data_IF_700554040096
#
_entry.id   IF_700554040096
#
_cell.length_a   1.000
_cell.length_b   1.000
_cell.length_c   1.000
_cell.angle_alpha   90.00
_cell.angle_beta   90.00
_cell.angle_gamma   90.00
#
_symmetry.space_group_name_H-M   'P 1'
#
loop_
_entity.id
_entity.type
_entity.pdbx_description
1 polymer ?
#
# COMPACT_ATOMS: atom_id res chain seq x y z
N UNK A 1 8.37 -21.64 -26.80
CA UNK A 1 7.56 -22.34 -26.22
C UNK A 1 8.11 -21.68 -24.62
N UNK A 2 7.38 -20.72 -24.52
CA UNK A 2 7.37 -20.45 -22.99
C UNK A 2 6.74 -18.93 -23.44
N UNK A 3 5.33 -18.77 -22.62
CA UNK A 3 4.47 -17.39 -22.48
C UNK A 3 4.70 -16.55 -21.26
N UNK A 4 5.36 -16.05 -21.51
CA UNK A 4 5.79 -14.85 -19.81
C UNK A 4 4.69 -13.66 -19.98
N UNK A 5 3.89 -14.19 -19.74
CA UNK A 5 2.26 -13.32 -19.57
C UNK A 5 2.33 -12.02 -18.79
N UNK A 6 3.47 -11.35 -19.38
CA UNK A 6 3.55 -9.96 -18.47
C UNK A 6 4.17 -8.40 -19.56
N UNK A 7 3.02 -9.24 -21.21
CA UNK A 7 2.53 -7.94 -22.13
C UNK A 7 1.71 -7.17 -21.04
N UNK A 8 1.90 -5.53 -21.13
CA UNK A 8 1.44 -4.44 -20.77
C UNK A 8 0.75 -4.76 -19.54
N UNK A 9 1.25 -3.75 -18.65
CA UNK A 9 0.67 -3.17 -17.30
C UNK A 9 -0.08 -2.00 -17.72
N UNK A 10 -1.16 -2.03 -17.60
CA UNK A 10 -2.01 -0.82 -17.94
C UNK A 10 -2.06 0.44 -17.14
N UNK A 11 -2.27 1.37 -17.76
CA UNK A 11 -2.39 2.81 -17.31
C UNK A 11 -2.95 2.94 -15.81
N UNK A 12 -2.01 3.73 -14.44
CA UNK A 12 -2.17 3.67 -13.34
C UNK A 12 -3.63 3.65 -12.98
N UNK A 13 -4.85 4.05 -13.80
CA UNK A 13 -5.82 3.94 -13.19
C UNK A 13 -6.55 2.08 -13.08
N UNK A 14 -6.16 1.61 -14.67
CA UNK A 14 -6.31 0.30 -14.60
C UNK A 14 -5.83 -0.79 -13.34
N UNK A 15 -4.38 -0.24 -13.72
CA UNK A 15 -3.94 -0.81 -12.03
C UNK A 15 -4.55 -1.17 -10.99
N UNK A 16 -4.95 0.37 -10.44
CA UNK A 16 -5.83 0.42 -9.01
C UNK A 16 -7.33 -0.01 -9.16
N UNK A 17 -8.04 -0.19 -10.33
CA UNK A 17 -8.75 -0.94 -10.40
C UNK A 17 -8.83 -2.43 -10.53
N UNK A 18 -7.53 -2.94 -10.81
CA UNK A 18 -7.55 -4.19 -11.12
C UNK A 18 -7.73 -4.97 -9.80
N UNK A 19 -8.45 -5.78 -9.92
CA UNK A 19 -8.77 -7.11 -8.69
C UNK A 19 -8.33 -7.62 -7.78
N UNK A 20 -7.02 -7.84 -8.52
CA UNK A 20 -6.07 -7.81 -7.56
C UNK A 20 -5.21 -7.19 -6.57
N UNK A 21 -5.15 -5.77 -7.03
CA UNK A 21 -4.55 -4.71 -5.93
C UNK A 21 -5.65 -4.59 -5.10
N UNK A 22 -7.19 -4.52 -5.67
CA UNK A 22 -8.40 -4.56 -4.85
C UNK A 22 -8.28 -5.54 -3.96
N UNK A 23 -8.51 -6.55 -4.07
CA UNK A 23 -8.44 -7.95 -3.46
C UNK A 23 -7.14 -8.26 -2.30
N UNK A 24 -5.90 -7.38 -2.48
CA UNK A 24 -4.68 -7.24 -1.49
C UNK A 24 -4.24 -6.19 -0.42
N UNK A 25 -5.38 -4.87 -0.90
CA UNK A 25 -5.68 -4.20 -0.16
C UNK A 25 -6.72 -3.57 0.67
N UNK A 26 -7.97 -3.86 -0.18
CA UNK A 26 -9.02 -4.03 -0.07
C UNK A 26 -10.33 -5.39 1.13
N UNK A 27 -10.15 -6.11 0.37
CA UNK A 27 -10.88 -7.65 0.73
C UNK A 27 -12.40 -7.61 1.13
N UNK A 28 -13.16 -8.43 1.32
CA UNK A 28 -14.16 -8.21 1.56
C UNK A 28 -15.62 -7.44 2.14
N UNK A 29 -14.76 -5.99 1.82
CA UNK A 29 -15.57 -4.70 1.94
C UNK A 29 -16.07 -3.30 1.15
N UNK A 30 -17.30 -2.93 1.18
CA UNK A 30 -17.83 -2.23 -0.24
C UNK A 30 -16.82 -0.86 -0.26
N UNK A 31 -16.89 -0.32 -1.31
CA UNK A 31 -15.67 1.31 -1.21
C UNK A 31 -16.35 2.22 -2.05
N UNK A 32 -16.30 3.19 -1.35
CA UNK A 32 -16.67 4.53 -2.36
C UNK A 32 -15.31 5.21 -2.97
N UNK A 33 -15.99 5.53 -4.81
CA UNK A 33 -14.96 6.20 -5.48
C UNK A 33 -14.11 7.17 -4.53
N UNK A 34 -12.54 7.03 -4.51
CA UNK A 34 -11.77 7.68 -3.63
C UNK A 34 -11.83 8.87 -4.35
N UNK A 35 -11.98 10.50 -4.23
CA UNK A 35 -11.70 11.68 -4.59
C UNK A 35 -10.60 12.11 -3.96
N UNK A 36 -10.07 11.31 -3.52
CA UNK A 36 -8.20 12.05 -3.00
C UNK A 36 -7.74 10.35 -3.04
N UNK A 37 -6.15 10.99 -3.56
CA UNK A 37 -5.16 10.27 -4.22
C UNK A 37 -4.47 9.40 -2.49
N UNK A 38 -4.98 9.14 -1.75
CA UNK A 38 -4.96 8.73 -0.21
C UNK A 38 -5.63 7.74 0.39
N UNK A 39 -5.20 6.28 0.90
CA UNK A 39 -5.42 5.30 1.57
C UNK A 39 -4.94 6.24 3.59
N UNK A 40 -6.17 5.12 4.18
CA UNK A 40 -5.47 5.21 5.42
C UNK A 40 -4.91 3.43 5.68
N UNK A 41 -4.09 3.19 6.35
CA UNK A 41 -3.76 1.81 6.52
C UNK A 41 -3.34 1.51 8.12
N UNK A 42 -4.13 0.85 8.42
CA UNK A 42 -3.95 0.19 9.97
C UNK A 42 -2.69 -0.50 10.10
N UNK A 43 -2.15 0.39 11.19
CA UNK A 43 -0.68 -0.47 11.67
C UNK A 43 -0.89 -1.40 12.90
N UNK A 44 -0.69 -2.49 12.87
CA UNK A 44 -0.94 -3.30 14.63
C UNK A 44 0.21 -2.88 15.18
N UNK A 45 0.55 -1.93 16.38
CA UNK A 45 1.26 -1.42 16.91
C UNK A 45 1.40 0.07 16.81
N UNK A 46 2.91 0.38 16.71
CA UNK A 46 2.92 1.93 16.94
C UNK A 46 3.38 2.31 15.55
N UNK A 47 2.82 3.23 15.60
CA UNK A 47 2.21 3.86 14.16
C UNK A 47 3.86 4.74 13.91
N UNK A 48 4.76 5.66 14.75
CA UNK A 48 5.84 5.95 14.88
C UNK A 48 7.58 5.18 14.22
N UNK A 49 7.11 3.56 14.62
CA UNK A 49 7.70 2.33 14.77
C UNK A 49 8.02 2.24 13.42
N UNK A 50 6.75 1.68 12.84
CA UNK A 50 6.56 1.72 11.33
C UNK A 50 6.89 2.35 10.07
N UNK A 51 6.73 3.77 10.46
CA UNK A 51 6.86 4.71 9.88
C UNK A 51 8.59 4.90 9.40
N UNK A 52 9.42 4.73 10.46
CA UNK A 52 11.00 4.88 10.47
C UNK A 52 11.46 3.37 9.86
N UNK A 53 10.68 2.28 10.19
CA UNK A 53 11.56 1.12 9.52
C UNK A 53 10.79 1.49 7.92
N UNK A 54 9.91 2.15 7.46
CA UNK A 54 9.68 2.44 6.46
C UNK A 54 10.60 3.27 5.50
N UNK A 55 10.94 4.45 6.14
CA UNK A 55 12.20 5.59 5.98
C UNK A 55 13.66 4.57 5.75
N UNK A 56 13.90 3.58 6.41
CA UNK A 56 14.90 2.56 6.19
C UNK A 56 14.76 1.90 5.14
N UNK A 57 14.13 1.45 4.63
CA UNK A 57 13.75 1.04 3.32
C UNK A 57 13.60 2.32 2.32
N UNK A 58 13.77 3.22 2.32
CA UNK A 58 13.85 4.37 1.25
C UNK A 58 12.23 4.91 1.11
N UNK A 59 11.03 4.14 1.83
CA UNK A 59 10.31 4.87 1.38
C UNK A 59 9.27 5.91 2.79
N UNK A 60 9.30 7.09 2.45
CA UNK A 60 8.47 8.10 2.64
C UNK A 60 6.78 7.78 2.82
N UNK A 61 6.39 7.41 4.00
CA UNK A 61 5.44 7.32 4.54
C UNK A 61 4.79 8.53 4.98
N UNK A 62 3.19 8.84 5.08
CA UNK A 62 2.58 9.88 6.34
C UNK A 62 3.06 9.98 7.31
N UNK A 63 2.50 10.80 8.31
CA UNK A 63 2.15 10.94 9.75
C UNK A 63 0.82 9.79 10.11
N UNK A 64 1.16 9.68 11.36
CA UNK A 64 -0.11 9.20 12.15
C UNK A 64 -1.53 10.04 11.65
N UNK A 65 -2.66 9.91 11.29
CA UNK A 65 -3.83 11.07 10.88
C UNK A 65 -4.58 10.95 12.46
N UNK A 66 -4.48 11.46 13.60
CA UNK A 66 -5.08 11.69 14.55
C UNK A 66 -6.35 12.44 14.03
N UNK A 67 -7.26 12.41 15.33
CA UNK A 67 -7.52 11.48 16.36
C UNK A 67 -7.41 9.81 16.37
N UNK A 68 -7.31 9.80 15.04
CA UNK A 68 -7.43 8.10 14.73
C UNK A 68 -6.31 7.69 15.09
N UNK A 69 -5.78 7.25 15.82
CA UNK A 69 -4.01 6.52 16.26
C UNK A 69 -4.25 5.31 15.57
N UNK A 70 -3.07 4.29 15.55
CA UNK A 70 -2.93 3.70 15.10
C UNK A 70 -3.40 3.07 13.47
N UNK A 71 -3.57 4.41 12.69
CA UNK A 71 -3.55 4.70 11.33
C UNK A 71 -2.60 5.29 10.72
N UNK A 72 -1.81 5.06 9.45
CA UNK A 72 -1.25 5.60 8.61
C UNK A 72 -1.68 6.20 7.24
N UNK A 73 -1.25 7.48 7.20
CA UNK A 73 -1.88 7.90 5.82
C UNK A 73 -0.84 7.49 4.66
N UNK A 74 -0.81 6.71 3.85
CA UNK A 74 -0.06 6.33 2.35
C UNK A 74 -0.73 6.82 1.63
N UNK A 75 -0.27 8.12 0.54
CA UNK A 75 -0.35 8.33 -0.72
C UNK A 75 0.22 8.04 -1.74
N UNK A 76 -1.07 7.64 -2.94
CA UNK A 76 -0.84 6.52 -3.63
C UNK A 76 0.54 7.41 -4.46
N UNK A 77 1.60 7.03 -4.90
CA UNK A 77 2.61 7.48 -5.86
C UNK A 77 2.30 6.62 -7.24
N UNK A 78 3.43 6.76 -7.78
CA UNK A 78 3.71 6.27 -9.30
C UNK A 78 3.15 4.42 -9.26
N UNK A 79 3.48 3.58 -10.05
CA UNK A 79 2.79 2.14 -10.04
C UNK A 79 4.17 1.62 -9.62
N UNK A 80 5.12 2.04 -10.22
CA UNK A 80 6.83 1.58 -9.76
C UNK A 80 7.01 1.39 -7.64
N UNK A 81 6.43 2.67 -7.76
CA UNK A 81 6.83 3.51 -6.36
C UNK A 81 6.18 2.03 -5.01
N UNK A 82 4.92 1.96 -5.80
CA UNK A 82 3.82 1.50 -5.28
C UNK A 82 4.29 0.02 -4.89
N UNK A 83 4.86 -0.65 -6.35
CA UNK A 83 5.32 -2.23 -6.30
C UNK A 83 6.32 -2.02 -5.19
N UNK A 84 7.40 -1.46 -4.98
CA UNK A 84 8.42 -1.43 -3.85
C UNK A 84 7.92 -1.11 -2.52
N UNK A 85 6.96 -0.35 -2.48
CA UNK A 85 5.83 -0.08 -1.09
C UNK A 85 5.20 -1.21 -0.68
N UNK A 86 4.47 -2.47 -1.62
CA UNK A 86 3.75 -3.41 -1.77
C UNK A 86 4.65 -4.66 -0.87
N UNK A 87 5.89 -4.99 -1.92
CA UNK A 87 7.45 -5.73 -1.57
C UNK A 87 7.65 -5.04 -0.09
N UNK A 88 8.08 -4.40 0.57
CA UNK A 88 8.91 -4.21 1.31
C UNK A 88 7.25 -3.86 3.14
N UNK A 89 5.95 -3.75 2.38
CA UNK A 89 4.97 -4.09 3.27
C UNK A 89 4.69 -5.53 3.99
N UNK A 90 4.84 -6.51 2.56
CA UNK A 90 4.60 -8.03 2.71
C UNK A 90 5.88 -8.79 4.01
N UNK A 91 7.08 -7.76 3.48
CA UNK A 91 8.31 -8.36 4.33
C UNK A 91 8.37 -7.94 5.64
N UNK A 92 7.63 -7.04 6.41
CA UNK A 92 6.86 -6.50 8.00
C UNK A 92 6.11 -7.49 8.03
N UNK A 93 4.90 -7.99 7.58
CA UNK A 93 3.99 -8.78 7.47
C UNK A 93 4.53 -10.56 8.03
N UNK A 94 5.52 -10.92 7.13
CA UNK A 94 6.72 -12.08 7.49
C UNK A 94 6.94 -12.37 8.74
N UNK A 95 7.60 -10.54 9.46
CA UNK A 95 8.33 -10.28 10.65
C UNK A 95 7.08 -9.98 11.57
N UNK A 96 5.70 -9.74 11.37
CA UNK A 96 5.06 -10.10 12.59
C UNK A 96 4.69 -7.87 12.73
N UNK A 97 5.43 -7.12 11.86
CA UNK A 97 5.71 -5.75 12.22
C UNK A 97 4.32 -5.04 12.02
N UNK A 98 4.00 -5.29 11.36
CA UNK A 98 2.60 -4.94 10.79
C UNK A 98 1.14 -5.96 10.89
#
# INVERSE_FOLDING_TARGET
>A
MAHDGFGSLPYAAEFLESTQFRRIVYGAYQYLPSQASFIFHEVKGDVQTYVNRMHEHGIAVGREFAPITGFNRITLGRPDEMAVFVEVLKSFREQGWV
#
